data_IF_175283311649
#
_entry.id   IF_175283311649
#
_cell.length_a   1.000
_cell.length_b   1.000
_cell.length_c   1.000
_cell.angle_alpha   90.00
_cell.angle_beta   90.00
_cell.angle_gamma   90.00
#
_symmetry.space_group_name_H-M   'P 1'
#
loop_
_entity.id
_entity.type
_entity.pdbx_description
1 polymer ?
#
# COMPACT_ATOMS: atom_id res chain seq x y z
N UNK A 1 59.96 6.22 -43.01
CA UNK A 1 58.53 6.25 -42.28
C UNK A 1 57.79 4.42 -42.15
N UNK A 2 57.57 4.08 -40.69
CA UNK A 2 57.30 3.44 -40.09
C UNK A 2 56.22 2.95 -39.68
N UNK A 3 55.19 2.18 -40.95
CA UNK A 3 53.59 1.88 -40.80
C UNK A 3 54.01 0.74 -39.21
N UNK A 4 53.04 0.84 -38.35
CA UNK A 4 52.76 0.11 -37.34
C UNK A 4 52.08 -1.05 -37.35
N UNK A 5 52.55 -2.33 -37.58
CA UNK A 5 51.76 -3.63 -37.40
C UNK A 5 50.64 -3.92 -36.81
N UNK A 6 49.95 -4.62 -37.83
CA UNK A 6 48.38 -4.95 -37.64
C UNK A 6 48.37 -5.21 -36.08
N UNK A 7 48.99 -5.74 -35.39
CA UNK A 7 48.89 -6.26 -33.54
C UNK A 7 48.47 -5.02 -33.17
N UNK A 8 49.00 -3.87 -33.17
CA UNK A 8 48.92 -2.39 -32.40
C UNK A 8 47.71 -2.03 -32.41
N UNK A 9 46.99 -1.91 -34.00
CA UNK A 9 46.13 -1.32 -34.31
C UNK A 9 44.47 -2.20 -33.57
N UNK A 10 44.90 -3.20 -33.92
CA UNK A 10 43.88 -4.44 -33.11
C UNK A 10 43.48 -4.35 -31.55
N UNK A 11 45.07 -3.76 -30.74
CA UNK A 11 44.62 -3.39 -29.35
C UNK A 11 43.96 -1.81 -29.08
N UNK A 12 44.28 -1.39 -30.29
CA UNK A 12 43.50 0.52 -29.57
C UNK A 12 42.41 0.14 -29.89
N UNK A 13 41.74 -1.16 -31.00
CA UNK A 13 40.13 -0.49 -31.31
C UNK A 13 39.40 -1.25 -30.10
N UNK A 14 40.54 -2.34 -29.29
CA UNK A 14 39.27 -2.87 -28.27
C UNK A 14 39.69 -2.02 -27.01
N UNK A 15 40.46 -1.13 -26.63
CA UNK A 15 40.70 -0.08 -25.47
C UNK A 15 40.01 1.02 -25.83
N UNK A 16 39.30 1.32 -27.09
CA UNK A 16 38.33 2.46 -27.52
C UNK A 16 36.70 1.50 -26.97
N UNK A 17 36.79 0.32 -27.62
CA UNK A 17 35.59 0.26 -27.46
C UNK A 17 34.78 -0.40 -25.65
N UNK A 18 36.14 -1.06 -25.27
CA UNK A 18 35.85 -0.56 -23.48
C UNK A 18 35.81 0.34 -22.84
N UNK A 19 36.40 1.48 -23.34
CA UNK A 19 36.00 2.91 -23.14
C UNK A 19 34.87 3.87 -23.02
N UNK A 20 34.15 3.49 -24.62
CA UNK A 20 33.07 3.66 -24.88
C UNK A 20 31.60 2.90 -24.01
N UNK A 21 31.90 1.61 -23.67
CA UNK A 21 30.63 0.72 -22.64
C UNK A 21 30.95 1.40 -21.64
N UNK A 22 31.90 2.17 -20.76
CA UNK A 22 32.14 2.88 -19.56
C UNK A 22 31.00 4.06 -19.14
N UNK A 23 30.98 4.88 -20.17
CA UNK A 23 30.49 6.00 -20.36
C UNK A 23 29.14 6.08 -20.17
N UNK A 24 28.24 4.93 -19.92
CA UNK A 24 26.61 4.94 -20.48
C UNK A 24 26.19 4.12 -19.08
N UNK A 25 27.30 4.76 -17.93
CA UNK A 25 26.58 4.45 -16.43
C UNK A 25 25.14 5.86 -16.34
N UNK A 26 24.21 5.50 -16.40
CA UNK A 26 22.94 5.83 -16.74
C UNK A 26 23.11 6.73 -15.71
N UNK A 27 22.60 7.99 -15.69
CA UNK A 27 22.19 8.97 -14.77
C UNK A 27 20.97 8.55 -13.88
N UNK A 28 21.13 7.52 -12.74
CA UNK A 28 19.87 7.11 -11.89
C UNK A 28 18.51 8.28 -11.61
N UNK A 29 17.63 8.53 -12.81
CA UNK A 29 16.62 9.02 -12.16
C UNK A 29 16.62 9.72 -10.94
N UNK A 30 16.75 10.50 -10.46
CA UNK A 30 16.84 11.74 -9.44
C UNK A 30 14.92 10.95 -8.97
N UNK A 31 15.22 10.38 -7.76
CA UNK A 31 14.14 9.60 -7.19
C UNK A 31 12.90 10.63 -6.90
N UNK A 32 11.87 11.01 -7.93
CA UNK A 32 10.82 11.64 -7.88
C UNK A 32 10.42 11.99 -6.51
N UNK A 33 10.35 13.23 -6.06
CA UNK A 33 10.19 13.20 -4.76
C UNK A 33 8.94 12.77 -3.72
N UNK A 34 8.65 12.14 -3.31
CA UNK A 34 6.78 11.91 -2.92
C UNK A 34 6.26 12.72 -2.50
N UNK A 35 4.89 12.85 -3.13
CA UNK A 35 3.90 13.82 -3.00
C UNK A 35 4.01 14.79 -1.64
N UNK A 36 4.20 15.68 -1.62
CA UNK A 36 3.61 16.74 -0.34
C UNK A 36 2.76 16.15 0.32
N UNK A 37 2.36 15.81 1.18
CA UNK A 37 1.10 15.43 1.83
C UNK A 37 0.13 16.83 2.51
N UNK A 38 -0.98 17.03 2.47
CA UNK A 38 -1.82 18.34 2.50
C UNK A 38 -3.42 17.98 3.46
N UNK A 39 -3.47 18.57 4.27
CA UNK A 39 -4.49 18.66 5.14
C UNK A 39 -5.97 19.08 4.22
N UNK A 40 -7.17 19.51 4.55
CA UNK A 40 -8.34 19.44 3.97
C UNK A 40 -7.96 21.00 3.30
N UNK A 41 -7.27 22.07 4.55
CA UNK A 41 -7.22 23.28 4.32
C UNK A 41 -5.79 23.60 3.20
N UNK A 42 -5.29 22.50 2.76
CA UNK A 42 -4.06 22.57 1.64
C UNK A 42 -2.68 23.16 2.64
N UNK A 43 -2.56 22.81 4.14
CA UNK A 43 -1.60 22.70 4.83
C UNK A 43 -0.65 21.56 4.65
N UNK A 44 0.74 21.78 4.37
CA UNK A 44 1.76 20.79 4.73
C UNK A 44 1.36 20.28 6.31
N UNK A 45 0.96 17.99 5.76
CA UNK A 45 1.20 17.59 6.99
C UNK A 45 2.82 16.95 7.15
N UNK A 46 2.73 17.52 8.90
CA UNK A 46 4.24 17.03 9.03
C UNK A 46 4.00 15.46 9.59
N UNK A 47 5.34 14.79 10.21
CA UNK A 47 4.83 13.66 10.82
C UNK A 47 4.59 12.47 10.37
N UNK A 48 4.08 12.01 11.08
CA UNK A 48 3.99 10.07 10.53
C UNK A 48 3.48 10.01 8.98
N UNK A 49 2.56 10.31 8.52
CA UNK A 49 2.17 10.02 7.25
C UNK A 49 3.11 10.74 6.01
N UNK A 50 3.76 11.97 6.75
CA UNK A 50 4.88 12.87 5.70
C UNK A 50 6.07 11.71 5.44
N UNK A 51 6.29 10.83 6.82
CA UNK A 51 7.58 10.05 6.74
C UNK A 51 6.79 8.64 6.28
N UNK A 52 5.84 8.26 5.79
CA UNK A 52 5.27 6.84 5.31
C UNK A 52 5.75 7.07 4.05
N UNK A 53 5.36 8.50 2.95
CA UNK A 53 5.71 8.47 1.66
C UNK A 53 7.02 8.68 1.37
N UNK A 54 7.79 8.95 2.15
CA UNK A 54 9.41 8.97 2.41
C UNK A 54 9.95 7.46 2.02
N UNK A 55 9.02 6.79 3.24
CA UNK A 55 9.86 5.48 3.54
C UNK A 55 9.18 4.61 2.63
N UNK A 56 8.33 5.04 1.87
CA UNK A 56 7.28 3.83 0.61
C UNK A 56 8.51 3.08 -0.08
N UNK A 57 8.44 1.57 -0.11
CA UNK A 57 9.80 0.91 -1.12
C UNK A 57 9.59 1.03 -2.10
N UNK A 58 8.03 1.21 -2.82
CA UNK A 58 7.67 0.97 -4.23
C UNK A 58 6.94 2.63 -4.21
N UNK A 59 7.13 2.80 -6.06
CA UNK A 59 6.45 3.87 -6.32
C UNK A 59 5.26 4.59 -5.72
N UNK A 60 5.14 5.93 -5.21
CA UNK A 60 4.04 6.71 -4.35
C UNK A 60 3.23 7.19 -5.97
N UNK A 61 2.15 7.53 -5.75
CA UNK A 61 1.66 8.56 -7.12
C UNK A 61 2.28 9.99 -6.53
N UNK A 62 1.79 10.57 -7.95
CA UNK A 62 2.54 11.76 -8.26
C UNK A 62 1.52 12.75 -7.94
N UNK A 63 2.39 13.98 -7.61
CA UNK A 63 0.74 15.01 -7.17
C UNK A 63 0.39 15.50 -5.94
N UNK A 64 -0.93 16.66 -5.55
CA UNK A 64 -0.76 16.61 -4.27
C UNK A 64 -1.34 16.06 -3.75
N UNK A 65 -1.10 15.21 -2.70
CA UNK A 65 -2.08 14.12 -1.55
C UNK A 65 -2.83 14.70 -0.77
N UNK A 66 -4.08 15.08 -1.01
CA UNK A 66 -4.93 15.26 0.35
C UNK A 66 -5.21 14.40 1.47
N UNK A 67 -4.71 14.29 2.33
CA UNK A 67 -5.56 13.09 3.59
C UNK A 67 -6.01 13.76 4.48
N UNK A 68 -7.19 12.90 4.37
CA UNK A 68 -8.35 13.65 5.76
C UNK A 68 -8.13 12.58 6.95
N UNK A 69 -8.14 12.53 7.80
CA UNK A 69 -8.03 12.53 9.20
C UNK A 69 -9.68 12.43 9.94
N UNK A 70 -10.86 12.48 9.44
CA UNK A 70 -11.81 12.39 9.45
C UNK A 70 -13.03 11.52 9.45
N UNK A 71 -12.11 10.37 8.75
CA UNK A 71 -12.97 9.00 7.92
C UNK A 71 -13.35 9.22 7.20
N UNK A 72 -13.86 8.16 6.57
CA UNK A 72 -14.77 8.15 5.83
C UNK A 72 -16.49 8.88 5.30
N UNK A 73 -16.51 9.83 4.46
CA UNK A 73 -17.63 10.79 4.33
C UNK A 73 -18.91 10.04 4.49
N UNK A 74 -18.63 8.80 3.84
CA UNK A 74 -20.13 8.33 3.12
C UNK A 74 -20.14 6.96 4.50
N UNK A 75 -21.27 6.16 4.65
CA UNK A 75 -20.96 4.96 5.48
C UNK A 75 -20.98 3.79 4.71
N UNK A 76 -20.17 2.61 5.25
CA UNK A 76 -19.70 2.20 6.24
C UNK A 76 -18.82 3.12 6.60
N UNK A 77 -18.52 3.50 7.99
CA UNK A 77 -17.38 4.00 8.87
C UNK A 77 -16.05 3.22 8.43
N UNK A 78 -15.54 2.97 7.36
CA UNK A 78 -14.03 2.27 7.19
C UNK A 78 -13.14 3.01 8.18
N UNK A 79 -11.68 2.06 8.23
CA UNK A 79 -10.80 2.17 8.28
C UNK A 79 -9.85 3.34 7.52
N UNK A 80 -10.10 3.42 6.31
CA UNK A 80 -10.00 4.51 5.82
C UNK A 80 -10.74 4.01 4.08
N UNK A 81 -10.27 5.17 3.11
CA UNK A 81 -11.35 4.85 1.58
C UNK A 81 -10.67 6.03 0.90
N UNK A 82 -10.59 5.63 -0.71
CA UNK A 82 -10.49 6.87 -1.56
C UNK A 82 -11.42 6.09 -2.60
N UNK A 83 -12.00 7.91 -3.26
CA UNK A 83 -13.03 8.01 -4.34
C UNK A 83 -12.84 7.93 -5.71
N UNK A 84 -13.66 7.46 -6.46
CA UNK A 84 -12.81 7.68 -8.06
C UNK A 84 -13.04 9.44 -8.63
N UNK A 85 -14.15 9.82 -8.29
CA UNK A 85 -14.12 11.75 -8.29
C UNK A 85 -13.60 12.13 -7.31
N UNK A 86 -12.84 12.31 -6.82
CA UNK A 86 -12.09 12.63 -5.88
C UNK A 86 -10.62 12.40 -6.03
N UNK A 87 -10.17 12.97 -6.88
CA UNK A 87 -8.68 13.04 -7.09
C UNK A 87 -7.68 13.48 -5.88
N UNK A 88 -6.61 12.46 -5.94
CA UNK A 88 -5.49 12.34 -4.51
C UNK A 88 -5.89 12.62 -3.36
N UNK A 89 -7.16 12.35 -2.84
CA UNK A 89 -8.12 12.28 -1.78
C UNK A 89 -8.00 11.34 -0.98
N UNK A 90 -7.08 10.76 0.07
CA UNK A 90 -7.10 9.76 1.19
C UNK A 90 -8.13 10.14 2.13
N UNK A 91 -8.47 9.43 3.04
CA UNK A 91 -9.92 9.86 4.01
C UNK A 91 -9.19 8.09 5.34
N UNK A 92 -8.83 8.83 6.27
CA UNK A 92 -8.45 7.51 7.04
C UNK A 92 -9.25 8.26 7.94
N UNK A 93 -9.26 7.04 9.64
CA UNK A 93 -10.22 7.41 10.72
C UNK A 93 -8.92 7.95 11.68
N UNK A 94 -8.96 8.75 12.79
CA UNK A 94 -8.12 9.54 13.36
C UNK A 94 -7.34 8.31 14.37
N UNK A 95 -8.27 7.16 14.89
CA UNK A 95 -7.84 6.23 15.79
C UNK A 95 -7.69 4.94 14.79
N UNK A 96 -6.01 4.73 14.50
CA UNK A 96 -6.05 2.89 13.51
C UNK A 96 -4.94 2.31 14.44
N UNK A 97 -5.27 0.87 14.82
CA UNK A 97 -4.22 -0.19 15.37
C UNK A 97 -2.94 -0.27 14.75
N UNK A 98 -3.02 -0.49 12.89
CA UNK A 98 -2.17 -0.37 12.14
C UNK A 98 -2.22 1.14 11.27
N UNK A 99 -1.70 1.88 11.62
CA UNK A 99 -1.86 3.30 10.96
C UNK A 99 -1.12 3.28 9.71
N UNK A 100 0.12 2.76 9.69
CA UNK A 100 0.88 2.37 8.19
C UNK A 100 0.31 1.34 7.23
N UNK A 101 0.13 0.12 8.01
CA UNK A 101 -0.76 -0.67 6.95
C UNK A 101 -1.60 -0.38 6.12
N UNK A 102 -2.53 -0.10 6.78
CA UNK A 102 -3.89 1.01 6.29
C UNK A 102 -4.11 2.10 5.46
N UNK A 103 -2.30 3.31 6.18
CA UNK A 103 -2.48 3.89 4.96
C UNK A 103 -1.98 3.76 3.55
N UNK A 104 -0.95 2.31 3.60
CA UNK A 104 -0.40 2.21 2.09
C UNK A 104 -1.50 1.15 1.34
N UNK A 105 -2.47 0.57 2.03
CA UNK A 105 -3.37 0.49 1.53
C UNK A 105 -4.50 0.98 1.06
N UNK A 106 -4.50 2.14 1.26
CA UNK A 106 -5.25 3.29 0.58
C UNK A 106 -4.48 3.96 -0.35
N UNK A 107 -3.16 3.90 0.31
CA UNK A 107 -2.31 4.68 -1.19
C UNK A 107 -2.37 3.76 -2.41
N UNK A 108 -2.44 2.04 -2.62
CA UNK A 108 -2.48 1.41 -2.95
C UNK A 108 -4.21 1.42 -4.20
N UNK A 109 -4.84 1.60 -3.21
CA UNK A 109 -6.43 1.75 -3.98
C UNK A 109 -6.10 3.13 -5.01
N UNK A 110 -5.58 4.00 -4.74
CA UNK A 110 -4.89 5.27 -5.01
C UNK A 110 -4.40 5.29 -6.66
N UNK A 111 -3.24 4.47 -6.10
CA UNK A 111 -2.53 3.96 -7.34
C UNK A 111 -2.97 3.56 -8.61
N UNK A 112 -3.90 2.44 -7.82
CA UNK A 112 -4.65 1.39 -8.77
C UNK A 112 -5.79 2.30 -9.87
N UNK A 113 -6.18 3.81 -9.11
CA UNK A 113 -7.10 4.68 -9.87
C UNK A 113 -7.03 5.79 -10.56
N UNK A 114 -5.40 5.78 -10.67
CA UNK A 114 -4.58 6.62 -10.79
C UNK A 114 -3.52 6.66 -12.12
N UNK A 115 -2.77 5.27 -11.93
CA UNK A 115 -1.68 4.52 -12.37
C UNK A 115 -1.71 3.17 -13.48
N UNK A 116 -2.49 2.74 -12.45
CA UNK A 116 -2.93 1.13 -13.18
C UNK A 116 -3.70 1.50 -14.32
N UNK A 117 -3.75 0.79 -15.32
CA UNK A 117 -4.37 0.09 -16.40
C UNK A 117 -5.21 -0.95 -16.46
N UNK A 118 -5.78 -1.38 -17.27
CA UNK A 118 -6.37 -2.66 -17.53
C UNK A 118 -5.79 -3.50 -17.38
N UNK A 119 -4.43 -3.50 -18.49
CA UNK A 119 -3.51 -4.75 -18.78
C UNK A 119 -2.72 -5.19 -17.16
N UNK A 120 -2.63 -3.61 -16.12
CA UNK A 120 -1.77 -4.27 -15.60
C UNK A 120 -2.33 -4.85 -14.07
N UNK A 121 -4.23 -4.54 -14.45
CA UNK A 121 -5.41 -5.39 -13.70
C UNK A 121 -4.82 -6.95 -13.84
N UNK A 122 -4.93 -6.77 -14.95
CA UNK A 122 -4.93 -8.34 -15.97
C UNK A 122 -3.88 -9.49 -15.58
N UNK A 123 -2.66 -8.37 -15.35
CA UNK A 123 -1.30 -8.97 -14.66
C UNK A 123 -1.53 -9.34 -13.87
N UNK A 124 -1.65 -8.66 -12.70
CA UNK A 124 -1.88 -8.72 -11.17
C UNK A 124 -3.15 -10.03 -11.11
N UNK A 125 -3.97 -9.85 -11.72
CA UNK A 125 -5.08 -11.37 -11.61
C UNK A 125 -4.25 -12.65 -12.25
N UNK A 126 -3.26 -12.53 -13.30
CA UNK A 126 -2.37 -13.83 -13.46
C UNK A 126 -1.74 -14.05 -12.42
N UNK A 127 -0.79 -13.26 -11.63
CA UNK A 127 0.20 -13.55 -10.28
C UNK A 127 -0.19 -14.38 -9.61
N UNK A 128 -1.70 -14.30 -9.13
CA UNK A 128 -2.48 -14.80 -8.40
C UNK A 128 -3.29 -15.87 -8.77
N UNK A 129 -3.86 -16.37 -9.89
CA UNK A 129 -4.15 -17.34 -10.59
C UNK A 129 -6.36 -16.99 -10.71
N UNK A 130 -6.07 -15.44 -10.57
CA UNK A 130 -7.51 -14.68 -10.77
C UNK A 130 -8.21 -14.72 -11.66
N UNK A 131 -8.56 -16.16 -12.47
CA UNK A 131 -9.43 -16.02 -13.64
C UNK A 131 -10.09 -15.33 -13.71
N UNK A 132 -11.82 -15.33 -12.55
CA UNK A 132 -12.87 -14.93 -13.01
C UNK A 132 -13.05 -13.60 -12.11
N UNK A 133 -14.11 -13.15 -12.29
CA UNK A 133 -14.55 -11.82 -11.10
C UNK A 133 -14.30 -10.40 -11.37
N UNK A 134 -14.95 -9.39 -11.30
CA UNK A 134 -14.89 -8.04 -11.60
C UNK A 134 -13.85 -7.55 -10.88
N UNK A 135 -12.65 -6.41 -11.14
CA UNK A 135 -11.99 -6.03 -10.36
C UNK A 135 -12.49 -5.66 -8.85
N UNK A 136 -13.45 -5.34 -9.33
CA UNK A 136 -14.32 -4.37 -7.59
C UNK A 136 -15.24 -4.98 -7.30
N UNK A 137 -15.60 -6.60 -7.80
CA UNK A 137 -16.50 -6.99 -7.52
C UNK A 137 -16.34 -8.25 -6.52
N UNK A 138 -17.28 -9.12 -5.63
CA UNK A 138 -17.19 -10.10 -4.56
C UNK A 138 -16.48 -10.21 -3.44
N UNK A 139 -16.86 -10.58 -2.85
CA UNK A 139 -16.09 -11.05 -1.16
C UNK A 139 -14.60 -10.44 -0.83
N UNK A 140 -14.35 -10.69 -1.96
CA UNK A 140 -12.50 -10.73 -2.23
C UNK A 140 -11.95 -10.18 -3.47
N UNK A 141 -12.51 -9.00 -3.84
CA UNK A 141 -12.52 -8.74 -4.79
C UNK A 141 -10.90 -8.32 -5.42
N UNK A 142 -10.36 -8.39 -6.21
CA UNK A 142 -8.97 -8.27 -6.88
C UNK A 142 -8.35 -7.36 -6.68
N UNK A 143 -9.07 -5.53 -6.58
CA UNK A 143 -8.67 -4.20 -5.96
C UNK A 143 -8.00 -4.28 -4.96
N UNK A 144 -8.96 -4.97 -3.96
CA UNK A 144 -9.17 -4.89 -2.42
C UNK A 144 -7.09 -5.93 -2.24
N UNK A 145 -7.44 -7.16 -2.60
CA UNK A 145 -6.03 -7.90 -2.91
C UNK A 145 -4.74 -7.03 -2.99
N UNK A 146 -4.97 -6.32 -4.21
CA UNK A 146 -4.13 -5.02 -5.10
C UNK A 146 -3.53 -4.38 -4.02
N UNK A 147 -4.59 -3.54 -3.23
CA UNK A 147 -4.39 -2.60 -1.94
C UNK A 147 -3.32 -3.20 -0.89
N UNK A 148 -3.62 -4.26 -0.30
CA UNK A 148 -3.17 -5.23 0.24
C UNK A 148 -1.45 -5.31 -0.12
N UNK A 149 -1.44 -6.09 -1.57
CA UNK A 149 -0.41 -6.28 -1.85
C UNK A 149 0.28 -5.15 -1.76
N UNK A 150 0.10 -4.17 -2.13
CA UNK A 150 0.83 -2.02 -2.37
C UNK A 150 1.29 -2.07 -0.77
N UNK A 151 0.54 -2.65 0.09
CA UNK A 151 0.99 -1.90 1.58
C UNK A 151 2.15 -3.19 2.05
N UNK A 152 2.09 -3.96 1.12
CA UNK A 152 3.16 -5.07 1.76
C UNK A 152 4.35 -4.75 1.04
N UNK A 153 4.03 -4.55 -0.34
CA UNK A 153 5.27 -3.63 -1.03
C UNK A 153 5.98 -2.64 -0.77
N UNK A 154 5.17 -2.08 -0.20
CA UNK A 154 5.64 -0.25 0.68
C UNK A 154 6.30 -0.44 1.65
N UNK A 155 5.99 -1.24 2.49
CA UNK A 155 7.09 -1.95 3.52
C UNK A 155 7.87 -2.98 3.36
N UNK A 156 7.95 -3.75 2.77
CA UNK A 156 8.99 -4.74 2.50
C UNK A 156 9.61 -5.11 0.66
N UNK A 157 10.37 -5.37 1.01
CA UNK A 157 11.04 -5.59 -0.58
C UNK A 157 11.16 -7.16 -0.32
N UNK A 158 10.85 -8.14 0.76
CA UNK A 158 10.90 -9.11 0.40
C UNK A 158 10.33 -9.67 1.66
N UNK A 159 9.40 -10.87 1.76
CA UNK A 159 8.64 -11.86 2.68
C UNK A 159 9.15 -12.43 2.82
N UNK A 160 8.62 -13.13 4.38
CA UNK A 160 8.61 -14.46 4.71
C UNK A 160 7.46 -14.78 4.41
N UNK A 161 6.82 -16.53 4.23
CA UNK A 161 5.40 -17.16 4.12
C UNK A 161 5.05 -16.43 4.90
N UNK A 162 5.78 -16.61 6.03
CA UNK A 162 4.66 -17.04 7.45
C UNK A 162 4.43 -15.49 7.68
N UNK A 163 4.75 -14.54 7.67
CA UNK A 163 4.19 -12.75 7.54
C UNK A 163 2.99 -12.59 6.97
N UNK A 164 2.49 -12.84 6.22
CA UNK A 164 1.54 -12.71 5.34
C UNK A 164 0.10 -13.45 5.68
N UNK A 165 0.18 -14.81 5.89
CA UNK A 165 -1.03 -15.19 6.18
C UNK A 165 -1.91 -14.60 7.48
N UNK A 166 -1.65 -14.54 8.46
CA UNK A 166 -1.86 -13.99 9.76
C UNK A 166 -2.11 -12.78 9.62
N UNK A 167 -1.87 -12.25 9.05
CA UNK A 167 -2.43 -10.30 9.02
C UNK A 167 -3.24 -9.68 7.96
N UNK A 168 -3.08 -10.34 6.27
CA UNK A 168 -3.18 -10.32 5.64
C UNK A 168 -4.53 -9.70 5.47
N UNK A 169 -5.65 -8.87 4.88
CA UNK A 169 -7.06 -8.71 4.99
C UNK A 169 -7.26 -9.54 3.10
N UNK A 170 -8.83 -9.69 3.12
CA UNK A 170 -9.46 -10.00 2.08
C UNK A 170 -8.63 -11.05 1.14
N UNK A 171 -7.93 -12.20 1.60
CA UNK A 171 -7.54 -13.11 1.55
C UNK A 171 -6.16 -13.20 0.53
N UNK A 172 -5.82 -12.06 0.99
CA UNK A 172 -4.12 -11.68 0.08
C UNK A 172 -3.16 -13.02 0.68
N UNK A 173 -2.68 -13.67 0.20
CA UNK A 173 -1.91 -14.83 0.60
C UNK A 173 -0.60 -15.05 -0.86
N UNK A 174 0.12 -14.39 -0.41
CA UNK A 174 1.51 -13.83 -1.56
C UNK A 174 2.45 -14.70 -1.49
N UNK A 175 3.10 -15.66 -1.97
CA UNK A 175 4.61 -16.65 -1.82
C UNK A 175 5.69 -15.54 -1.86
N UNK A 176 6.44 -15.30 -1.75
CA UNK A 176 7.80 -14.83 -1.79
C UNK A 176 8.10 -14.47 -3.19
N UNK A 177 7.81 -15.39 -4.33
CA UNK A 177 7.58 -14.79 -5.92
C UNK A 177 6.14 -14.00 -6.32
N UNK A 178 5.32 -14.34 -5.80
CA UNK A 178 4.15 -13.61 -6.49
C UNK A 178 4.08 -12.01 -5.52
N UNK A 179 5.04 -12.03 -4.32
CA UNK A 179 5.27 -10.35 -3.96
C UNK A 179 6.03 -9.40 -4.86
N UNK A 180 7.45 -10.39 -4.91
CA UNK A 180 8.44 -10.25 -5.79
C UNK A 180 7.64 -9.71 -7.52
N UNK A 181 6.53 -10.24 -7.86
CA UNK A 181 6.05 -9.88 -9.24
C UNK A 181 5.07 -8.93 -9.01
N UNK A 182 4.44 -8.66 -7.87
CA UNK A 182 3.87 -7.40 -7.59
C UNK A 182 4.40 -6.44 -7.40
N UNK A 183 5.66 -6.39 -6.52
CA UNK A 183 6.43 -4.98 -6.36
C UNK A 183 7.02 -4.53 -7.88
N UNK A 184 7.31 -5.35 -8.49
CA UNK A 184 7.93 -5.13 -10.18
C UNK A 184 7.14 -4.73 -10.83
N UNK A 185 5.24 -5.74 -10.87
CA UNK A 185 4.15 -5.01 -11.42
C UNK A 185 4.14 -3.19 -11.17
N UNK A 186 4.60 -2.80 -10.07
CA UNK A 186 3.57 -1.78 -9.36
C UNK A 186 5.05 -0.74 -9.70
N UNK A 187 6.49 -0.93 -9.81
CA UNK A 187 6.87 -0.02 -10.20
C UNK A 187 6.99 -0.32 -11.77
N UNK A 188 6.97 -1.01 -12.57
CA UNK A 188 6.69 -1.26 -14.25
C UNK A 188 5.39 0.04 -14.53
N UNK A 189 4.33 -0.36 -13.54
CA UNK A 189 3.27 0.59 -14.09
C UNK A 189 3.60 2.24 -14.07
N UNK A 190 4.18 2.69 -13.15
CA UNK A 190 4.82 3.20 -12.31
C UNK A 190 5.80 4.57 -13.06
N UNK A 191 6.70 3.41 -14.15
CA UNK A 191 7.61 4.07 -15.12
C UNK A 191 6.99 5.19 -16.18
N UNK A 192 5.49 4.51 -16.70
CA UNK A 192 4.96 5.26 -17.77
C UNK A 192 4.61 6.54 -17.47
N UNK A 193 4.69 7.49 -18.27
CA UNK A 193 3.81 8.26 -18.01
C UNK A 193 2.67 8.44 -17.62
N UNK A 194 1.73 9.02 -16.72
CA UNK A 194 0.44 8.72 -16.58
C UNK A 194 -0.66 9.73 -18.00
N UNK A 195 -0.94 8.76 -18.94
CA UNK A 195 -2.11 8.99 -19.28
C UNK A 195 -3.15 8.52 -18.83
N UNK A 196 -3.87 9.39 -18.54
CA UNK A 196 -5.35 8.89 -17.81
C UNK A 196 -5.79 8.06 -18.10
N UNK A 197 -6.05 7.16 -16.89
CA UNK A 197 -6.72 5.94 -17.13
C UNK A 197 -8.05 6.19 -17.39
N UNK A 198 -8.94 5.66 -18.04
CA UNK A 198 -10.03 5.05 -18.47
C UNK A 198 -10.89 5.29 -16.77
N UNK A 199 -11.60 5.29 -16.48
CA UNK A 199 -12.56 5.66 -15.56
C UNK A 199 -13.00 3.91 -15.39
N UNK A 200 -12.98 3.31 -14.34
CA UNK A 200 -13.79 2.25 -13.88
C UNK A 200 -14.65 2.42 -14.31
N UNK A 201 -15.77 1.66 -15.59
CA UNK A 201 -17.06 1.09 -15.44
C UNK A 201 -17.46 0.96 -14.12
N UNK A 202 -18.33 1.52 -13.27
CA UNK A 202 -18.74 1.21 -12.07
C UNK A 202 -17.70 0.90 -11.14
N UNK A 203 -17.19 2.13 -10.04
CA UNK A 203 -16.60 2.06 -9.07
C UNK A 203 -17.94 1.71 -8.09
N UNK A 204 -16.80 0.42 -6.92
CA UNK A 204 -17.72 -0.25 -5.79
C UNK A 204 -17.98 1.27 -4.92
N UNK A 205 -18.75 0.62 -4.21
CA UNK A 205 -19.24 1.23 -2.72
C UNK A 205 -17.99 0.09 -2.18
N UNK A 206 -16.95 0.09 -1.85
CA UNK A 206 -15.91 -0.53 -0.75
C UNK A 206 -16.90 -0.59 0.10
N UNK A 207 -17.79 -1.48 0.97
CA UNK A 207 -17.93 -2.08 1.97
C UNK A 207 -17.22 -2.52 2.26
N UNK A 208 -16.52 -2.72 4.13
CA UNK A 208 -15.70 -3.23 4.95
C UNK A 208 -16.76 -4.92 4.97
N UNK A 209 -15.96 -5.50 4.42
CA UNK A 209 -16.59 -6.98 5.44
C UNK A 209 -16.81 -6.65 6.95
N UNK A 210 -18.41 -6.71 7.24
CA UNK A 210 -18.24 -6.85 8.95
C UNK A 210 -17.09 -7.28 9.56
N UNK A 211 -16.77 -7.33 10.61
CA UNK A 211 -15.54 -7.42 11.85
C UNK A 211 -15.95 -9.02 12.03
N UNK A 212 -14.61 -9.77 11.26
CA UNK A 212 -15.16 -11.19 11.72
C UNK A 212 -15.37 -10.89 12.99
N UNK A 213 -16.72 -11.89 13.47
CA UNK A 213 -17.10 -11.96 15.03
C UNK A 213 -15.92 -12.07 15.29
N UNK A 214 -15.59 -12.40 16.48
CA UNK A 214 -14.48 -12.63 17.20
C UNK A 214 -14.73 -14.19 17.81
N UNK A 215 -14.69 -14.94 18.37
CA UNK A 215 -14.86 -16.20 19.01
C UNK A 215 -15.92 -15.71 20.17
N UNK A 216 -16.75 -16.09 20.67
CA UNK A 216 -17.87 -15.40 21.37
C UNK A 216 -17.19 -15.29 22.73
N UNK A 217 -17.52 -13.71 23.24
CA UNK A 217 -16.92 -13.90 24.04
C UNK A 217 -17.44 -14.38 25.51
N UNK A 218 -16.29 -15.25 26.45
CA UNK A 218 -16.93 -15.86 27.67
C UNK A 218 -18.24 -15.00 28.39
N UNK A 219 -18.98 -15.64 28.60
CA UNK A 219 -20.04 -14.83 29.62
C UNK A 219 -19.31 -13.46 30.82
N UNK A 220 -20.13 -12.88 30.69
CA UNK A 220 -19.07 -11.71 31.72
C UNK A 220 -19.47 -12.45 32.84
N UNK A 221 -18.29 -12.38 33.88
CA UNK A 221 -18.74 -13.26 35.31
C UNK A 221 -20.00 -12.70 35.92
N UNK A 222 -20.38 -13.43 36.76
CA UNK A 222 -21.62 -12.54 37.45
C UNK A 222 -21.25 -11.69 38.08
N UNK A 223 -22.08 -10.72 38.43
CA UNK A 223 -22.04 -9.66 39.09
C UNK A 223 -21.85 -10.24 41.08
N UNK A 224 -21.03 -9.67 41.54
CA UNK A 224 -20.66 -10.33 43.41
C UNK A 224 -22.19 -10.10 43.82
N UNK A 225 -22.29 -10.72 44.84
CA UNK A 225 -23.51 -10.72 45.66
C UNK A 225 -23.22 -9.57 46.19
N UNK A 226 -24.66 -8.86 46.69
CA UNK A 226 -25.02 -7.54 47.31
C UNK A 226 -24.10 -7.96 48.84
N UNK A 227 -23.16 -7.04 48.90
CA UNK A 227 -22.49 -7.32 50.64
C UNK A 227 -23.55 -6.60 51.67
N UNK A 228 -24.44 -8.01 52.14
CA UNK A 228 -25.49 -7.30 53.04
C UNK A 228 -24.56 -6.43 53.74
N UNK A 229 -25.42 -5.36 54.31
CA UNK A 229 -24.45 -4.35 54.87
C UNK A 229 -24.47 -4.44 57.03
N UNK A 230 -24.26 -6.08 57.48
CA UNK A 230 -24.25 -6.49 58.67
C UNK A 230 -22.60 -6.74 58.58
N UNK A 231 -21.94 -5.57 59.18
CA UNK A 231 -21.46 -5.32 60.07
C UNK A 231 -20.37 -3.84 60.42
N UNK A 232 -21.48 -2.90 60.92
CA UNK A 232 -20.93 -1.72 61.26
C UNK A 232 -21.39 -1.55 62.62
N UNK A 233 -21.01 -2.50 63.78
CA UNK A 233 -21.49 -1.89 65.17
C UNK A 233 -20.38 -2.45 66.36
N UNK A 234 -19.18 -2.21 66.01
CA UNK A 234 -18.25 -2.38 67.14
C UNK A 234 -17.05 -1.88 66.75
N UNK A 235 -16.96 -0.23 67.65
CA UNK A 235 -15.52 0.24 68.14
C UNK A 235 -15.94 1.86 68.08
N UNK A 236 -16.51 1.69 69.37
CA UNK A 236 -16.83 3.23 69.74
C UNK A 236 -16.35 3.01 71.88
N UNK A 237 -15.47 2.34 72.27
CA UNK A 237 -15.49 2.48 73.63
C UNK A 237 -13.72 2.74 74.20
N UNK A 238 -13.50 3.57 74.44
CA UNK A 238 -11.69 4.19 74.66
C UNK A 238 -11.64 5.24 73.55
#
# INVERSE_FOLDING_TARGET
MLRPGPDVARRLVLVAAVALLIVAVGAAPAAAHPPKPVNMKGKKLKGPWHRYLHQAKVPVVKGRLKIFLNGCPRRPRLAGCVYTRRKYRLYLRRRLHDRRGVFYHELGHLFDLRVMRRRHRRAFKRIFGLRKGAWFGGRRPPGEQFAEAYSYCARHRRIRRTRISSRARYGYRATPAQHRAVCALIGTAAAKPPRRPDPPKAPPVIVEPAPVAGPPQPPAPAPPPPRNGLGRLVDAIF
#
